data_IF_930103989342
#
_entry.id   IF_930103989342
#
_cell.length_a   1.000
_cell.length_b   1.000
_cell.length_c   1.000
_cell.angle_alpha   90.00
_cell.angle_beta   90.00
_cell.angle_gamma   90.00
#
_symmetry.space_group_name_H-M   'P 1'
#
loop_
_entity.id
_entity.type
_entity.pdbx_description
1 polymer ?
#
# COMPACT_ATOMS: atom_id res chain seq x y z
N UNK A 1 -10.93 -7.76 -16.10
CA UNK A 1 -10.85 -8.29 -14.69
C UNK A 1 -9.40 -8.46 -14.22
N UNK A 2 -9.48 -7.55 -12.85
CA UNK A 2 -8.34 -7.33 -12.20
C UNK A 2 -8.68 -7.82 -10.94
N UNK A 3 -8.40 -8.10 -9.74
CA UNK A 3 -8.16 -7.97 -8.24
C UNK A 3 -8.21 -6.43 -7.36
N UNK A 4 -8.16 -6.34 -6.63
CA UNK A 4 -7.89 -5.14 -5.72
C UNK A 4 -7.02 -5.68 -4.57
N UNK A 5 -5.85 -4.91 -4.71
CA UNK A 5 -4.88 -5.20 -3.44
C UNK A 5 -5.04 -3.78 -2.95
N UNK A 6 -5.13 -3.76 -1.11
CA UNK A 6 -4.80 -2.91 -0.30
C UNK A 6 -3.59 -2.97 0.76
N UNK A 7 -2.81 -2.25 0.89
CA UNK A 7 -1.35 -2.35 1.49
C UNK A 7 -1.98 -1.16 2.83
N UNK A 8 -1.96 -1.55 4.20
CA UNK A 8 -1.92 -1.20 5.15
C UNK A 8 -0.38 -1.57 6.49
N UNK A 9 -0.24 -0.01 6.40
CA UNK A 9 1.30 0.23 7.29
C UNK A 9 0.81 0.40 8.75
N UNK A 10 1.83 -0.47 9.42
CA UNK A 10 1.31 -0.54 10.93
C UNK A 10 2.88 0.02 11.34
N UNK A 11 3.34 0.87 11.80
CA UNK A 11 4.71 1.58 12.89
C UNK A 11 4.59 0.54 14.43
N UNK A 12 5.45 -0.21 14.38
CA UNK A 12 5.83 -0.19 15.95
C UNK A 12 7.06 0.02 16.99
N UNK A 13 6.42 1.03 17.69
CA UNK A 13 7.54 1.95 18.52
C UNK A 13 8.66 1.31 19.28
N UNK A 14 7.97 -0.06 19.83
CA UNK A 14 9.03 -1.02 20.55
C UNK A 14 10.18 -1.47 19.61
N UNK A 15 9.50 -2.28 18.01
CA UNK A 15 10.71 -2.50 17.45
C UNK A 15 11.60 -1.75 16.15
N UNK A 16 10.22 -0.84 16.00
CA UNK A 16 11.50 0.32 15.12
C UNK A 16 11.31 -0.55 13.89
N UNK A 17 10.22 -0.71 13.69
CA UNK A 17 9.94 -1.57 12.12
C UNK A 17 8.38 -1.53 11.78
N UNK A 18 8.22 -1.43 10.76
CA UNK A 18 6.73 -1.51 10.02
C UNK A 18 6.77 -3.11 10.32
N UNK A 19 5.10 -3.34 9.80
CA UNK A 19 4.38 -4.28 9.67
C UNK A 19 3.29 -4.34 8.53
N UNK A 20 3.53 -4.74 7.06
CA UNK A 20 2.51 -4.17 6.07
C UNK A 20 1.41 -5.42 6.02
N UNK A 21 0.23 -5.09 6.33
CA UNK A 21 -0.94 -6.30 5.86
C UNK A 21 -0.91 -6.00 4.67
N UNK A 22 -1.33 -7.12 3.67
CA UNK A 22 -1.98 -6.66 1.99
C UNK A 22 -3.25 -7.47 2.24
N UNK A 23 -4.18 -6.81 2.18
CA UNK A 23 -5.34 -7.49 1.38
C UNK A 23 -5.81 -7.80 0.23
N UNK A 24 -5.97 -8.76 -0.48
CA UNK A 24 -6.27 -9.04 -1.74
C UNK A 24 -7.71 -9.44 -1.82
N UNK A 25 -8.21 -8.60 -2.07
CA UNK A 25 -10.09 -8.96 -2.75
C UNK A 25 -9.94 -9.45 -3.79
N UNK A 26 -10.39 -10.78 -4.05
CA UNK A 26 -10.08 -11.24 -5.23
C UNK A 26 -11.97 -11.04 -5.55
N UNK A 27 -11.86 -10.44 -6.93
CA UNK A 27 -13.32 -10.23 -7.33
C UNK A 27 -14.00 -11.74 -8.06
N UNK A 28 -13.06 -12.50 -8.27
CA UNK A 28 -13.91 -13.99 -8.30
C UNK A 28 -13.13 -15.32 -6.85
N UNK A 29 -13.30 -15.16 -6.16
CA UNK A 29 -12.75 -16.20 -5.20
C UNK A 29 -12.91 -15.81 -3.73
N UNK A 30 -12.28 -16.58 -2.59
CA UNK A 30 -12.27 -15.74 -1.31
C UNK A 30 -10.75 -14.80 -1.43
N UNK A 31 -11.51 -14.06 -0.54
CA UNK A 31 -10.18 -12.43 0.00
C UNK A 31 -9.40 -13.11 0.38
N UNK A 32 -8.09 -12.83 0.48
CA UNK A 32 -6.86 -13.16 1.05
C UNK A 32 -6.26 -12.46 2.17
N UNK A 33 -5.48 -12.12 3.04
CA UNK A 33 -4.74 -11.36 4.36
C UNK A 33 -3.93 -12.03 4.21
N UNK A 34 -2.20 -10.98 3.62
CA UNK A 34 -0.79 -11.54 4.35
C UNK A 34 -0.32 -10.63 4.91
N UNK A 35 0.76 -10.83 5.44
CA UNK A 35 1.46 -9.72 6.49
C UNK A 35 2.57 -9.58 5.97
N UNK A 36 3.44 -8.95 5.53
CA UNK A 36 4.54 -8.63 5.23
C UNK A 36 5.56 -7.75 6.32
N UNK A 37 7.01 -8.55 6.80
CA UNK A 37 7.59 -7.91 8.04
C UNK A 37 8.70 -8.48 8.46
N UNK A 38 9.66 -7.85 9.29
CA UNK A 38 9.76 -6.99 9.28
C UNK A 38 10.31 -6.02 8.32
N UNK A 39 9.70 -4.78 8.02
CA UNK A 39 10.13 -3.33 7.16
C UNK A 39 10.69 -2.66 7.91
N UNK A 40 11.88 -1.77 7.58
CA UNK A 40 12.53 -1.49 7.74
C UNK A 40 11.93 0.03 8.44
N UNK A 41 12.23 1.13 9.10
CA UNK A 41 11.69 2.47 9.47
C UNK A 41 11.91 3.37 8.37
N UNK A 42 13.03 3.35 7.59
CA UNK A 42 12.90 4.30 6.46
C UNK A 42 12.47 3.80 5.01
N UNK A 43 11.88 2.48 4.98
CA UNK A 43 11.48 2.35 3.82
C UNK A 43 9.69 2.20 4.29
N UNK A 44 9.32 1.77 5.39
CA UNK A 44 7.92 2.53 5.72
C UNK A 44 7.67 3.63 5.78
N UNK A 45 8.42 4.99 6.75
CA UNK A 45 8.50 6.25 6.34
C UNK A 45 7.86 6.38 5.42
N UNK A 46 9.31 6.48 4.39
CA UNK A 46 8.95 6.36 2.68
C UNK A 46 7.27 6.08 2.11
N UNK A 47 6.87 5.50 2.33
CA UNK A 47 5.71 4.73 1.76
C UNK A 47 4.56 5.42 2.45
N UNK A 48 4.76 5.85 3.59
CA UNK A 48 3.46 6.65 4.71
C UNK A 48 3.70 7.77 3.74
N UNK A 49 4.90 8.90 3.49
CA UNK A 49 5.08 10.38 2.93
C UNK A 49 4.40 9.96 2.14
N UNK A 50 4.66 9.42 1.15
CA UNK A 50 3.81 9.19 -0.34
C UNK A 50 2.82 8.92 -0.29
N UNK A 51 2.10 8.18 0.27
CA UNK A 51 1.03 8.05 0.69
C UNK A 51 0.19 8.68 0.94
N UNK A 52 0.49 9.78 1.81
CA UNK A 52 0.04 11.26 2.27
C UNK A 52 0.29 12.08 1.00
N UNK A 53 0.52 11.92 0.20
CA UNK A 53 0.54 13.10 -0.79
C UNK A 53 -0.40 13.55 -1.57
N UNK A 54 -1.41 12.56 -1.76
CA UNK A 54 -2.67 12.44 -1.79
C UNK A 54 -3.75 12.48 -1.04
N UNK A 55 -4.73 13.56 -1.25
CA UNK A 55 -5.94 13.68 -0.48
C UNK A 55 -6.95 12.75 -0.38
N UNK A 56 -6.56 11.60 -1.99
CA UNK A 56 -7.91 10.36 -1.96
C UNK A 56 -6.70 8.98 -2.78
N UNK A 57 -5.89 8.74 -1.79
CA UNK A 57 -4.86 7.69 -1.65
C UNK A 57 -5.61 6.08 -2.01
N UNK A 58 -6.98 5.94 -2.01
CA UNK A 58 -8.03 4.94 -2.65
C UNK A 58 -8.31 5.32 -3.93
N UNK A 59 -8.43 6.42 -4.65
CA UNK A 59 -8.91 6.57 -5.89
C UNK A 59 -7.83 6.26 -6.80
N UNK A 60 -7.89 5.14 -7.06
CA UNK A 60 -7.53 4.11 -8.48
C UNK A 60 -7.74 5.12 -9.19
N UNK A 61 -8.47 6.11 -10.12
CA UNK A 61 -8.54 7.01 -11.27
C UNK A 61 -7.64 7.95 -10.81
N UNK A 62 -6.80 8.00 -9.71
CA UNK A 62 -5.97 9.59 -9.34
C UNK A 62 -5.19 9.35 -10.47
N UNK A 63 -4.42 10.67 -11.07
CA UNK A 63 -2.77 10.58 -11.62
C UNK A 63 -1.95 11.12 -11.11
N UNK A 64 -2.26 11.64 -10.00
CA UNK A 64 -1.42 12.71 -9.40
C UNK A 64 0.42 11.58 -9.35
N UNK A 65 1.36 12.61 -8.83
CA UNK A 65 2.60 12.21 -8.96
C UNK A 65 2.93 10.75 -8.21
N UNK A 66 2.14 10.56 -6.50
CA UNK A 66 2.06 9.42 -5.80
C UNK A 66 1.91 8.66 -6.45
N UNK A 67 0.72 8.36 -6.97
CA UNK A 67 -0.22 7.12 -7.66
C UNK A 67 0.84 6.87 -8.86
N UNK A 68 0.97 7.67 -10.04
CA UNK A 68 2.19 7.12 -10.73
C UNK A 68 3.90 6.99 -10.22
N UNK A 69 4.62 7.03 -9.03
CA UNK A 69 5.05 6.53 -8.64
C UNK A 69 5.33 5.26 -7.90
N UNK A 70 3.91 5.08 -7.41
CA UNK A 70 3.41 3.98 -6.92
C UNK A 70 3.60 2.62 -7.80
N UNK A 71 2.49 3.19 -8.95
CA UNK A 71 1.79 2.14 -10.26
C UNK A 71 3.27 2.04 -11.54
N UNK A 72 4.00 2.68 -11.01
CA UNK A 72 5.06 2.61 -12.01
C UNK A 72 4.80 2.91 -13.80
N UNK A 73 3.61 3.52 -13.29
CA UNK A 73 2.74 4.06 -15.07
C UNK A 73 1.96 2.84 -15.37
N UNK A 74 1.63 1.88 -14.51
CA UNK A 74 0.79 1.02 -15.04
C UNK A 74 -0.46 1.55 -14.34
N UNK A 75 -1.05 2.32 -14.79
CA UNK A 75 -2.23 3.28 -14.82
C UNK A 75 -3.12 2.97 -15.97
N UNK A 76 -4.13 2.25 -15.48
CA UNK A 76 -5.29 1.84 -16.01
C UNK A 76 -6.29 2.81 -16.91
#
# INVERSE_FOLDING_TARGET
>A
MGDEYTESYYFCGQCQAYTVEVYHDRFLGEDEISVRGPVSKPEGDAMVEMIKQCSEPWNKKCRCEGHQAYFQGSLD
#
